data_IF_650379717715
#
_entry.id   IF_650379717715
#
_cell.length_a   1.000
_cell.length_b   1.000
_cell.length_c   1.000
_cell.angle_alpha   90.00
_cell.angle_beta   90.00
_cell.angle_gamma   90.00
#
_symmetry.space_group_name_H-M   'P 1'
#
loop_
_entity.id
_entity.type
_entity.pdbx_description
1 polymer ?
#
# COMPACT_ATOMS: atom_id res chain seq x y z
N UNK A 1 -20.43 -5.37 -14.56
CA UNK A 1 -19.22 -4.80 -14.03
C UNK A 1 -19.34 -4.17 -12.74
N UNK A 2 -18.43 -5.19 -11.67
CA UNK A 2 -18.02 -5.29 -10.34
C UNK A 2 -17.35 -3.57 -10.33
N UNK A 3 -17.71 -2.92 -9.49
CA UNK A 3 -16.86 -1.95 -9.45
C UNK A 3 -15.69 -2.41 -8.32
N UNK A 4 -14.58 -1.22 -8.66
CA UNK A 4 -13.13 -1.46 -7.48
C UNK A 4 -13.27 -1.15 -7.01
N UNK A 5 -13.58 -1.33 -5.72
CA UNK A 5 -13.28 -0.95 -3.84
C UNK A 5 -11.85 -0.76 -3.36
N UNK A 6 -11.42 0.27 -2.80
CA UNK A 6 -10.07 1.10 -2.59
C UNK A 6 -10.34 1.08 -1.18
N UNK A 7 -9.34 0.94 0.20
CA UNK A 7 -9.03 0.94 1.46
C UNK A 7 -7.91 2.46 1.45
N UNK A 8 -8.23 3.14 2.43
CA UNK A 8 -7.13 4.36 2.65
C UNK A 8 -6.14 3.71 3.46
N UNK A 9 -4.86 4.01 3.43
CA UNK A 9 -3.58 3.18 4.00
C UNK A 9 -4.25 3.52 5.35
N UNK A 10 -4.55 4.74 6.30
CA UNK A 10 -4.68 4.94 7.48
C UNK A 10 -5.55 4.23 7.98
N UNK A 11 -6.95 3.71 7.34
CA UNK A 11 -7.85 2.49 8.16
C UNK A 11 -6.72 1.15 8.10
N UNK A 12 -6.23 1.24 7.57
CA UNK A 12 -5.44 -0.40 8.41
C UNK A 12 -3.85 0.09 9.49
N UNK A 13 -3.74 -1.08 10.51
CA UNK A 13 -3.10 -0.40 11.20
C UNK A 13 -1.39 -0.42 11.19
N UNK A 14 -1.08 0.92 11.80
CA UNK A 14 0.10 1.95 11.58
C UNK A 14 1.06 1.14 11.12
N UNK A 15 1.34 -0.26 12.58
CA UNK A 15 2.51 -0.97 12.55
C UNK A 15 2.77 -1.93 11.40
N UNK A 16 2.00 -1.97 10.48
CA UNK A 16 2.30 -2.98 9.52
C UNK A 16 3.35 -2.66 8.29
N UNK A 17 4.27 -3.35 7.94
CA UNK A 17 5.04 -3.41 7.00
C UNK A 17 4.28 -3.67 5.43
N UNK A 18 5.03 -3.17 4.53
CA UNK A 18 4.21 -3.15 3.06
C UNK A 18 3.84 -4.48 2.75
N UNK A 19 3.89 -6.05 3.04
CA UNK A 19 3.94 -7.10 2.91
C UNK A 19 2.53 -7.54 3.66
N UNK A 20 2.05 -7.31 4.86
CA UNK A 20 1.48 -7.54 5.47
C UNK A 20 0.40 -6.35 5.68
N UNK A 21 0.33 -5.26 4.99
CA UNK A 21 -0.48 -4.70 4.63
C UNK A 21 -1.08 -5.25 3.82
N UNK A 22 -0.58 -5.62 2.48
CA UNK A 22 -1.22 -5.79 1.64
C UNK A 22 -2.20 -7.05 1.69
N UNK A 23 -1.73 -8.18 2.43
CA UNK A 23 -2.24 -9.49 2.74
C UNK A 23 -3.41 -8.81 3.68
N UNK A 24 -3.52 -7.86 4.31
CA UNK A 24 -4.65 -7.64 4.85
C UNK A 24 -5.61 -6.80 4.10
N UNK A 25 -5.64 -6.13 3.43
CA UNK A 25 -6.60 -5.54 2.24
C UNK A 25 -6.72 -6.47 1.57
N UNK A 26 -6.07 -7.61 1.24
CA UNK A 26 -6.84 -8.69 -0.13
C UNK A 26 -7.49 -9.68 1.02
N UNK A 27 -7.10 -10.01 2.93
CA UNK A 27 -7.88 -10.91 3.47
C UNK A 27 -9.16 -10.37 3.63
N UNK A 28 -9.08 -8.45 3.66
CA UNK A 28 -10.54 -8.17 3.96
C UNK A 28 -11.43 -7.43 2.37
N UNK A 29 -11.21 -8.58 1.35
CA UNK A 29 -11.47 -8.51 0.33
C UNK A 29 -11.47 -6.62 -0.72
N UNK A 30 -10.61 -6.10 -0.35
CA UNK A 30 -10.31 -4.30 -1.12
C UNK A 30 -9.55 -5.01 -2.62
N UNK A 31 -10.10 -3.94 -3.46
CA UNK A 31 -9.22 -4.18 -4.71
C UNK A 31 -8.22 -3.27 -5.39
N UNK A 32 -8.05 -2.61 -3.82
CA UNK A 32 -6.52 -1.56 -3.92
C UNK A 32 -6.70 -1.25 -2.51
N UNK A 33 -5.26 -0.35 -2.26
CA UNK A 33 -4.43 0.09 -1.40
C UNK A 33 -4.59 2.16 -2.16
N UNK A 34 -5.00 2.83 -0.99
CA UNK A 34 -4.67 4.33 -1.88
C UNK A 34 -3.44 4.85 -0.53
N UNK A 35 -2.53 5.25 -0.85
CA UNK A 35 -1.12 5.29 -0.13
C UNK A 35 -1.33 6.80 0.40
N UNK A 36 -0.72 6.55 1.41
CA UNK A 36 -0.63 8.29 2.41
C UNK A 36 0.65 9.16 2.03
N UNK A 37 0.54 9.94 1.51
CA UNK A 37 1.66 11.40 1.81
C UNK A 37 1.68 12.39 2.12
N UNK A 38 1.73 12.21 3.46
CA UNK A 38 1.01 12.96 4.74
C UNK A 38 2.47 13.97 5.13
N UNK A 39 1.85 14.89 6.17
CA UNK A 39 2.63 15.71 6.90
C UNK A 39 3.60 15.13 7.50
N UNK A 40 3.64 13.65 8.15
CA UNK A 40 4.34 13.06 8.79
C UNK A 40 5.62 12.84 7.99
N UNK A 41 6.82 12.08 9.07
CA UNK A 41 8.55 12.64 8.48
C UNK A 41 8.04 11.15 7.99
N UNK A 42 7.38 10.07 8.41
CA UNK A 42 7.93 8.53 7.89
C UNK A 42 7.25 8.58 6.65
N UNK A 43 5.69 9.16 6.59
CA UNK A 43 5.21 9.62 5.14
C UNK A 43 5.79 10.00 3.66
N UNK A 44 6.61 11.48 4.64
CA UNK A 44 7.37 12.09 3.39
C UNK A 44 8.66 11.33 3.03
N UNK A 45 9.05 10.46 3.63
CA UNK A 45 10.19 10.21 3.63
C UNK A 45 10.02 8.80 2.03
N UNK A 46 8.76 8.72 1.82
CA UNK A 46 8.61 7.87 0.80
C UNK A 46 9.12 8.56 -0.46
N UNK A 47 8.67 10.12 -0.49
CA UNK A 47 9.30 10.48 -1.69
C UNK A 47 11.01 10.49 -1.97
N UNK A 48 11.74 9.75 -1.19
CA UNK A 48 12.82 9.72 -0.96
C UNK A 48 13.51 8.31 -1.12
N UNK A 49 12.33 7.47 -0.95
CA UNK A 49 12.81 6.25 -1.06
C UNK A 49 13.84 5.37 -2.56
N UNK A 50 15.09 4.96 -2.36
CA UNK A 50 16.08 4.65 -3.31
C UNK A 50 15.11 3.34 -3.91
N UNK A 51 15.84 3.48 -5.23
CA UNK A 51 15.61 1.87 -6.21
C UNK A 51 14.66 1.14 -5.68
N UNK A 52 15.81 0.46 -4.82
CA UNK A 52 15.41 -0.85 -4.54
C UNK A 52 14.28 -0.73 -3.31
N UNK A 53 13.85 0.25 -2.30
CA UNK A 53 12.68 0.37 -1.94
C UNK A 53 11.35 0.36 -2.65
N UNK A 54 11.79 1.00 -4.06
CA UNK A 54 10.58 1.29 -4.87
C UNK A 54 10.26 0.14 -5.68
N UNK A 55 11.19 -0.68 -5.55
CA UNK A 55 11.23 -2.25 -6.41
C UNK A 55 10.85 -3.19 -5.31
N UNK A 56 11.07 -2.98 -4.52
CA UNK A 56 10.56 -4.11 -2.84
C UNK A 56 8.59 -3.55 -2.81
N UNK A 57 8.71 -2.27 -3.13
CA UNK A 57 6.83 -2.10 -2.95
C UNK A 57 6.45 -2.63 -3.98
N UNK A 58 6.61 -2.73 -5.19
CA UNK A 58 6.26 -3.09 -6.71
C UNK A 58 5.91 -4.47 -6.71
N UNK A 59 6.97 -5.09 -5.97
CA UNK A 59 7.24 -6.35 -5.42
C UNK A 59 6.14 -6.87 -4.51
N UNK A 60 5.97 -6.51 -4.11
CA UNK A 60 4.73 -6.46 -2.66
C UNK A 60 3.56 -6.50 -2.63
N UNK A 61 3.31 -5.54 -3.98
CA UNK A 61 2.12 -5.18 -5.07
C UNK A 61 1.46 -5.87 -5.71
N UNK A 62 2.62 -6.88 -6.09
CA UNK A 62 2.44 -7.80 -7.58
C UNK A 62 2.07 -8.97 -6.79
N UNK A 63 3.21 -9.39 -5.75
CA UNK A 63 2.76 -10.81 -4.90
C UNK A 63 1.43 -11.12 -4.47
N UNK A 64 0.71 -9.70 -3.64
CA UNK A 64 -0.69 -9.99 -3.03
C UNK A 64 -1.49 -9.70 -3.92
N UNK A 65 -1.44 -8.85 -5.07
CA UNK A 65 -2.72 -9.01 -6.48
C UNK A 65 -3.22 -7.43 -5.52
N UNK A 66 -2.73 -7.25 -4.72
CA UNK A 66 -3.42 -5.70 -4.35
C UNK A 66 -2.66 -4.45 -5.13
N UNK A 67 -4.08 -3.34 -5.79
CA UNK A 67 -2.78 -2.61 -6.60
C UNK A 67 -3.00 -1.56 -5.69
N UNK A 68 -2.29 -0.44 -6.29
CA UNK A 68 -1.90 0.84 -5.58
C UNK A 68 -1.82 1.64 -6.87
N UNK A 69 -2.99 2.40 -7.12
CA UNK A 69 -3.37 3.00 -8.36
C UNK A 69 -2.57 4.66 -8.40
N UNK A 70 -2.46 5.12 -9.34
CA UNK A 70 -1.59 6.23 -9.65
C UNK A 70 -2.83 7.47 -9.43
#
# INVERSE_FOLDING_TARGET
MKPRLGIYEKALPAALDWPKRFEMAAGLAFDFIEISVDESLERQARLRWNRGQRLAFVADKINSGIDVPS
#
